data_IF_649232917375
#
_entry.id   IF_649232917375
#
_cell.length_a   1.000
_cell.length_b   1.000
_cell.length_c   1.000
_cell.angle_alpha   90.00
_cell.angle_beta   90.00
_cell.angle_gamma   90.00
#
_symmetry.space_group_name_H-M   'P 1'
#
loop_
_entity.id
_entity.type
_entity.pdbx_description
1 polymer ?
#
# COMPACT_ATOMS: atom_id res chain seq x y z
N UNK A 1 13.07 13.18 -20.07
CA UNK A 1 11.95 12.65 -20.79
C UNK A 1 11.17 11.74 -19.92
N UNK A 2 10.33 12.82 -19.35
CA UNK A 2 9.58 12.91 -18.34
C UNK A 2 8.60 12.08 -18.22
N UNK A 3 8.40 11.01 -17.35
CA UNK A 3 7.35 9.81 -17.49
C UNK A 3 6.54 10.75 -17.07
N UNK A 4 5.24 10.61 -17.96
CA UNK A 4 4.33 11.72 -17.43
C UNK A 4 3.54 11.56 -16.55
N UNK A 5 3.02 12.53 -15.51
CA UNK A 5 2.32 12.20 -14.60
C UNK A 5 1.22 11.35 -14.72
N UNK A 6 0.75 11.62 -16.12
CA UNK A 6 -0.28 10.30 -16.78
C UNK A 6 -0.15 9.15 -16.97
N UNK A 7 1.11 8.73 -17.17
CA UNK A 7 1.49 7.17 -17.20
C UNK A 7 1.65 6.55 -15.86
N UNK A 8 2.30 7.65 -14.66
CA UNK A 8 2.60 7.06 -12.76
C UNK A 8 0.67 6.78 -12.83
N UNK A 9 -0.48 8.18 -12.98
CA UNK A 9 -1.36 7.77 -12.59
C UNK A 9 -2.02 6.74 -13.06
N UNK A 10 -2.24 6.13 -14.36
CA UNK A 10 -2.52 5.05 -15.11
C UNK A 10 -1.91 3.78 -14.65
N UNK A 11 -0.50 3.82 -14.24
CA UNK A 11 0.05 2.81 -13.25
C UNK A 11 -0.62 2.46 -11.93
N UNK A 12 -0.60 3.32 -11.27
CA UNK A 12 -1.74 3.62 -9.85
C UNK A 12 -2.47 3.47 -9.55
N UNK A 13 -3.35 3.60 -10.99
CA UNK A 13 -4.49 2.75 -11.22
C UNK A 13 -4.88 1.60 -11.46
N UNK A 14 -4.13 1.03 -12.06
CA UNK A 14 -4.12 -0.18 -12.90
C UNK A 14 -3.94 -1.36 -11.47
N UNK A 15 -2.41 -0.80 -10.33
CA UNK A 15 -2.22 -1.56 -9.31
C UNK A 15 -3.27 -1.17 -8.24
N UNK A 16 -4.46 -0.31 -8.02
CA UNK A 16 -5.71 -0.09 -7.60
C UNK A 16 -6.57 -1.34 -7.99
N UNK A 17 -6.39 -1.41 -9.62
CA UNK A 17 -7.69 -2.76 -9.69
C UNK A 17 -7.14 -3.92 -9.45
N UNK A 18 -5.53 -4.13 -9.15
CA UNK A 18 -5.25 -5.44 -8.80
C UNK A 18 -5.02 -5.64 -7.68
N UNK A 19 -5.87 -4.87 -6.69
CA UNK A 19 -5.26 -4.60 -5.02
C UNK A 19 -4.42 -4.47 -4.20
N UNK A 20 -3.21 -4.03 -5.23
CA UNK A 20 -1.54 -4.18 -5.13
C UNK A 20 -1.46 -2.73 -4.24
N UNK A 21 -2.35 -1.35 -4.19
CA UNK A 21 -2.13 -0.04 -4.04
C UNK A 21 -3.57 0.19 -3.52
N UNK A 22 -3.92 1.17 -2.65
CA UNK A 22 -4.90 1.99 -2.03
C UNK A 22 -5.25 3.21 -2.23
N UNK A 23 -5.51 3.89 -2.53
CA UNK A 23 -6.00 5.07 -2.48
C UNK A 23 -6.86 5.58 -1.16
N UNK A 24 -6.14 6.48 -0.90
CA UNK A 24 -6.82 7.21 0.78
C UNK A 24 -7.00 8.23 0.45
N UNK A 25 -7.99 8.94 0.63
CA UNK A 25 -8.54 10.74 0.67
C UNK A 25 -9.24 10.97 -0.92
N UNK A 26 -9.81 12.25 -1.12
CA UNK A 26 -10.24 12.49 -1.81
C UNK A 26 -9.88 13.90 -2.97
N UNK A 27 -9.83 13.78 -3.91
CA UNK A 27 -9.12 14.38 -4.97
C UNK A 27 -7.63 14.98 -5.31
N UNK A 28 -7.40 15.90 -4.27
CA UNK A 28 -5.73 15.85 -4.25
C UNK A 28 -5.13 15.92 -2.88
N UNK A 29 -5.46 15.21 -2.07
CA UNK A 29 -5.65 14.24 -1.78
C UNK A 29 -5.50 13.54 -0.98
N UNK A 30 -5.20 12.75 -2.29
CA UNK A 30 -5.36 11.11 -2.86
C UNK A 30 -4.13 10.44 -2.61
N UNK A 31 -3.90 10.12 -1.28
CA UNK A 31 -3.13 9.08 -1.07
C UNK A 31 -3.04 7.85 -1.40
N UNK A 32 -1.80 7.34 -2.08
CA UNK A 32 -1.36 5.88 -2.57
C UNK A 32 -0.65 5.30 -1.58
N UNK A 33 -1.43 4.09 -1.14
CA UNK A 33 -0.57 3.50 -0.22
C UNK A 33 -0.50 1.64 -0.64
N UNK A 34 0.28 1.36 -0.86
CA UNK A 34 1.00 0.02 -0.86
C UNK A 34 0.05 -1.14 -0.34
N UNK A 35 -0.54 -2.04 -1.06
CA UNK A 35 -1.54 -2.56 0.01
C UNK A 35 -0.26 -3.89 1.13
N UNK A 36 -0.87 -3.95 2.34
CA UNK A 36 0.08 -4.87 3.02
C UNK A 36 0.26 -6.13 2.36
N UNK A 37 1.62 -6.63 2.06
CA UNK A 37 1.23 -7.93 1.87
C UNK A 37 0.68 -9.10 2.58
N UNK A 38 -0.20 -9.22 2.19
CA UNK A 38 -1.07 -10.35 3.08
C UNK A 38 -0.55 -11.74 3.18
N UNK A 39 -0.13 -11.92 4.04
CA UNK A 39 1.24 -12.83 4.15
C UNK A 39 2.14 -12.25 4.96
N UNK A 40 2.59 -11.04 5.65
CA UNK A 40 3.21 -10.46 6.72
C UNK A 40 1.96 -10.22 7.56
N UNK A 41 1.25 -11.17 8.25
CA UNK A 41 0.65 -10.88 9.44
C UNK A 41 1.50 -10.21 10.56
N UNK A 42 1.30 -8.82 10.73
CA UNK A 42 2.23 -7.79 11.67
C UNK A 42 1.79 -7.86 13.40
N UNK A 43 0.59 -9.17 13.11
CA UNK A 43 0.35 -9.46 14.24
C UNK A 43 1.06 -11.47 14.57
N UNK A 44 1.76 -11.08 13.61
CA UNK A 44 2.77 -12.49 13.55
C UNK A 44 3.97 -11.97 13.74
N UNK A 45 4.08 -10.59 13.39
CA UNK A 45 5.61 -10.07 13.54
C UNK A 45 5.74 -9.59 15.33
N UNK A 46 4.31 -9.75 15.89
CA UNK A 46 4.88 -9.63 17.14
C UNK A 46 6.03 -10.80 17.65
N UNK A 47 6.94 -10.87 17.96
CA UNK A 47 7.65 -11.88 18.48
C UNK A 47 7.16 -11.55 20.17
N UNK A 48 6.25 -12.76 20.51
CA UNK A 48 6.25 -12.65 21.91
C UNK A 48 7.04 -11.79 22.40
N UNK A 49 6.31 -10.84 22.84
CA UNK A 49 6.60 -9.52 23.64
C UNK A 49 6.24 -9.99 25.22
N UNK A 50 7.65 -10.89 25.76
CA UNK A 50 7.75 -11.39 26.71
C UNK A 50 7.26 -12.27 27.80
N UNK A 51 7.16 -13.33 27.12
CA UNK A 51 6.62 -14.50 28.19
C UNK A 51 8.21 -14.61 28.66
N UNK A 52 7.81 -14.17 30.31
CA UNK A 52 8.78 -14.21 31.22
C UNK A 52 7.96 -13.40 32.49
N UNK A 53 8.41 -14.43 33.61
CA UNK A 53 7.38 -15.33 34.64
C UNK A 53 6.78 -14.86 35.36
#
# INVERSE_FOLDING_TARGET
MGDSQRTVQRALADLEATGQVRAIGQARARRWLAAPLVGFTTILLLPTAQANP
#
